data_IF_461314776899
#
_entry.id   IF_461314776899
#
_cell.length_a   1.000
_cell.length_b   1.000
_cell.length_c   1.000
_cell.angle_alpha   90.00
_cell.angle_beta   90.00
_cell.angle_gamma   90.00
#
_symmetry.space_group_name_H-M   'P 1'
#
loop_
_entity.id
_entity.type
_entity.pdbx_description
1 polymer ?
#
# COMPACT_ATOMS: atom_id res chain seq x y z
N UNK A 1 -13.20 -17.96 -7.21
CA UNK A 1 -12.40 -17.10 -8.02
C UNK A 1 -10.73 -16.50 -7.95
N UNK A 2 -9.84 -17.32 -8.53
CA UNK A 2 -8.69 -17.20 -8.28
C UNK A 2 -7.79 -16.24 -8.49
N UNK A 3 -7.18 -15.48 -7.14
CA UNK A 3 -6.56 -14.02 -6.88
C UNK A 3 -5.25 -14.48 -7.79
N UNK A 4 -4.71 -14.09 -8.56
CA UNK A 4 -3.55 -14.07 -9.40
C UNK A 4 -2.54 -12.89 -8.80
N UNK A 5 -1.98 -14.00 -8.09
CA UNK A 5 -0.52 -12.89 -7.19
C UNK A 5 0.26 -12.32 -8.07
N UNK A 6 0.07 -11.12 -8.17
CA UNK A 6 0.97 -10.24 -8.81
C UNK A 6 2.55 -11.57 -8.54
N UNK A 7 3.58 -11.54 -9.86
CA UNK A 7 4.98 -12.06 -9.81
C UNK A 7 6.05 -11.39 -8.90
N UNK A 8 5.54 -9.92 -9.26
CA UNK A 8 6.35 -8.86 -9.00
C UNK A 8 5.42 -7.80 -8.26
N UNK A 9 5.62 -7.32 -6.94
CA UNK A 9 5.16 -7.04 -5.88
C UNK A 9 6.05 -5.20 -5.90
N UNK A 10 5.36 -4.40 -6.86
CA UNK A 10 6.36 -3.07 -6.04
C UNK A 10 6.57 -2.68 -4.74
N UNK A 11 7.59 -2.70 -3.71
CA UNK A 11 7.62 -2.06 -2.83
C UNK A 11 8.09 -0.61 -2.65
N UNK A 12 7.42 0.55 -2.65
CA UNK A 12 7.97 1.71 -2.24
C UNK A 12 8.42 2.11 -0.65
N UNK A 13 9.49 2.69 -0.50
CA UNK A 13 9.23 3.21 0.65
C UNK A 13 9.82 4.57 1.18
N UNK A 14 9.16 4.87 1.96
CA UNK A 14 8.39 6.31 2.75
C UNK A 14 9.45 6.34 4.08
N UNK A 15 9.55 7.46 4.29
CA UNK A 15 9.94 8.14 5.90
C UNK A 15 9.25 8.10 6.83
N UNK A 16 8.26 8.85 6.54
CA UNK A 16 7.20 9.18 7.46
C UNK A 16 5.79 8.73 6.56
N UNK A 17 5.49 9.10 5.19
CA UNK A 17 4.38 9.61 4.95
C UNK A 17 3.96 8.53 4.45
N UNK A 18 3.90 7.44 4.51
CA UNK A 18 3.99 5.78 3.88
C UNK A 18 2.21 5.95 3.39
N UNK A 19 1.55 6.05 4.55
CA UNK A 19 -0.02 6.40 4.47
C UNK A 19 -0.58 7.08 3.59
N UNK A 20 -0.20 8.62 3.66
CA UNK A 20 -0.74 9.43 3.10
C UNK A 20 -0.09 9.30 1.60
N UNK A 21 1.08 8.91 1.59
CA UNK A 21 1.17 8.51 -0.08
C UNK A 21 0.27 7.58 -0.36
N UNK A 22 0.09 6.33 -0.01
CA UNK A 22 -0.50 5.30 -0.52
C UNK A 22 -2.30 5.78 -0.52
N UNK A 23 -3.12 6.69 0.63
CA UNK A 23 -4.47 7.32 0.20
C UNK A 23 -4.05 8.77 -1.32
N UNK A 24 -3.26 9.17 -0.99
CA UNK A 24 -3.04 9.81 -2.51
C UNK A 24 -3.05 9.25 -4.29
N UNK A 25 -2.34 8.02 -3.85
CA UNK A 25 -1.76 7.29 -5.04
C UNK A 25 -3.57 6.68 -5.43
N UNK A 26 -4.31 5.87 -4.44
CA UNK A 26 -5.09 5.65 -4.78
C UNK A 26 -6.52 6.42 -4.93
N UNK A 27 -6.42 7.78 -4.89
CA UNK A 27 -7.08 8.57 -5.33
C UNK A 27 -7.33 9.38 -6.81
N UNK A 28 -5.56 9.08 -7.33
CA UNK A 28 -5.57 9.45 -8.22
C UNK A 28 -5.43 8.21 -9.40
N UNK A 29 -5.60 7.34 -9.53
CA UNK A 29 -5.55 5.96 -9.95
C UNK A 29 -6.60 5.63 -9.95
N UNK A 30 -7.91 5.38 -11.05
CA UNK A 30 -9.16 4.63 -11.10
C UNK A 30 -8.69 2.75 -11.14
N UNK A 31 -9.62 2.42 -10.06
CA UNK A 31 -9.54 1.15 -9.85
C UNK A 31 -8.47 0.88 -8.93
N UNK A 32 -7.61 1.66 -8.22
CA UNK A 32 -6.84 1.46 -6.89
C UNK A 32 -7.50 1.41 -5.96
N UNK A 33 -7.07 0.21 -4.57
CA UNK A 33 -8.11 0.40 -3.52
C UNK A 33 -6.55 0.05 -2.35
N UNK A 34 -6.82 0.90 -1.28
CA UNK A 34 -6.35 -0.27 0.05
C UNK A 34 -6.72 -1.77 0.20
N UNK A 35 -6.11 -2.21 0.19
CA UNK A 35 -6.55 -3.79 0.74
C UNK A 35 -6.08 -4.21 2.33
N UNK A 36 -5.14 -3.98 2.58
CA UNK A 36 -4.40 -3.60 3.56
C UNK A 36 -3.89 -2.62 4.63
N UNK A 37 -3.80 -2.44 5.98
CA UNK A 37 -3.04 -1.33 6.04
C UNK A 37 -2.24 -1.78 7.81
N UNK A 38 -1.02 -2.42 7.43
CA UNK A 38 -0.24 -2.55 8.60
C UNK A 38 0.68 -1.64 9.83
N UNK A 39 0.02 -0.84 10.68
CA UNK A 39 1.20 -0.08 11.22
C UNK A 39 1.91 -0.54 12.71
N UNK A 40 2.96 -0.76 12.10
CA UNK A 40 4.08 -0.91 13.18
C UNK A 40 4.19 0.31 13.92
N UNK A 41 3.68 0.41 14.55
CA UNK A 41 4.21 1.57 16.50
C UNK A 41 5.11 0.51 17.12
N UNK A 42 6.46 1.32 17.46
CA UNK A 42 7.51 1.06 18.28
C UNK A 42 7.51 -0.06 18.83
N UNK A 43 8.13 -1.38 18.24
CA UNK A 43 8.57 -2.56 18.54
C UNK A 43 9.17 -2.25 19.81
N UNK A 44 8.63 -2.20 21.07
CA UNK A 44 9.11 -2.11 22.45
C UNK A 44 10.35 -3.65 22.39
#
# INVERSE_FOLDING_TARGET
>A
MGQQKQKITPSLWFDTQGEEAAKFYTSVFDNSRIVDVTHYGEAG
#
